data_IF_627139125848
#
_entry.id   IF_627139125848
#
_cell.length_a   1.000
_cell.length_b   1.000
_cell.length_c   1.000
_cell.angle_alpha   90.00
_cell.angle_beta   90.00
_cell.angle_gamma   90.00
#
_symmetry.space_group_name_H-M   'P 1'
#
loop_
_entity.id
_entity.type
_entity.pdbx_description
1 polymer ?
#
# COMPACT_ATOMS: atom_id res chain seq x y z
N UNK A 1 4.33 14.57 15.40
CA UNK A 1 4.81 13.60 14.78
C UNK A 1 4.65 12.18 14.71
N UNK A 2 4.26 11.21 13.49
CA UNK A 2 3.76 9.83 14.02
C UNK A 2 4.95 9.33 14.04
N UNK A 3 5.19 8.00 14.71
CA UNK A 3 6.07 7.26 14.80
C UNK A 3 5.90 5.94 14.80
N UNK A 4 6.25 5.22 14.67
CA UNK A 4 6.14 3.68 14.67
C UNK A 4 6.92 3.03 15.78
N UNK A 5 6.49 2.86 17.02
CA UNK A 5 7.88 2.00 18.09
C UNK A 5 7.83 0.17 18.30
N UNK A 6 6.65 -0.22 17.67
CA UNK A 6 7.11 -1.51 17.59
C UNK A 6 6.29 -2.37 16.50
N UNK A 7 6.76 -3.33 16.22
CA UNK A 7 6.62 -4.85 14.96
C UNK A 7 5.17 -4.84 14.91
N UNK A 8 4.43 -4.67 14.50
CA UNK A 8 2.90 -5.15 14.08
C UNK A 8 2.61 -6.98 14.27
N UNK A 9 2.13 -7.26 14.87
CA UNK A 9 2.07 -9.10 14.79
C UNK A 9 1.52 -9.15 13.44
N UNK A 10 1.84 -10.57 12.59
CA UNK A 10 1.24 -10.77 12.04
C UNK A 10 -0.35 -11.82 11.82
N UNK A 11 -1.28 -11.00 11.59
CA UNK A 11 -3.18 -11.72 11.52
C UNK A 11 -3.08 -12.64 10.93
N UNK A 12 -3.56 -13.78 10.98
CA UNK A 12 -4.00 -15.17 10.04
C UNK A 12 -5.28 -14.66 9.35
N UNK A 13 -5.56 -15.12 7.62
CA UNK A 13 -6.44 -15.38 7.55
C UNK A 13 -7.75 -16.41 7.82
N UNK A 14 -8.49 -15.50 8.41
CA UNK A 14 -9.95 -16.08 8.83
C UNK A 14 -10.80 -16.88 7.99
N UNK A 15 -11.52 -17.20 8.26
CA UNK A 15 -12.62 -18.07 7.44
C UNK A 15 -13.71 -17.53 6.66
N UNK A 16 -14.14 -15.93 6.98
CA UNK A 16 -14.90 -14.94 5.98
C UNK A 16 -14.18 -14.43 5.00
N UNK A 17 -12.71 -13.95 5.79
CA UNK A 17 -11.75 -13.78 4.75
C UNK A 17 -11.27 -14.83 3.43
N UNK A 18 -10.84 -15.65 3.94
CA UNK A 18 -10.78 -16.77 2.49
C UNK A 18 -12.13 -16.68 1.82
N UNK A 19 -13.34 -17.19 2.73
CA UNK A 19 -14.55 -17.09 1.56
C UNK A 19 -14.92 -15.88 0.68
N UNK A 20 -14.52 -14.67 0.64
CA UNK A 20 -14.28 -13.32 -0.02
C UNK A 20 -13.27 -13.85 -0.93
N UNK A 21 -12.10 -14.31 -0.36
CA UNK A 21 -10.84 -14.34 -1.48
C UNK A 21 -11.00 -15.11 -2.50
N UNK A 22 -11.36 -16.35 -2.30
CA UNK A 22 -11.70 -17.20 -2.98
C UNK A 22 -12.88 -16.94 -4.12
N UNK A 23 -14.14 -16.06 -3.64
CA UNK A 23 -15.28 -15.39 -4.35
C UNK A 23 -14.61 -14.66 -5.73
N UNK A 24 -13.93 -13.81 -4.96
CA UNK A 24 -12.94 -12.81 -5.94
C UNK A 24 -11.88 -13.19 -7.02
N UNK A 25 -11.66 -14.41 -6.98
CA UNK A 25 -10.49 -15.15 -8.04
C UNK A 25 -9.49 -14.46 -6.99
N UNK A 26 -8.95 -14.08 -5.50
CA UNK A 26 -7.87 -14.22 -5.44
C UNK A 26 -6.91 -15.35 -4.31
N UNK A 27 -7.82 -15.96 -4.19
CA UNK A 27 -7.46 -17.19 -3.58
C UNK A 27 -7.17 -18.42 -4.48
N UNK A 28 -6.10 -18.95 -5.08
CA UNK A 28 -5.80 -19.60 -6.17
C UNK A 28 -4.88 -20.54 -6.06
N UNK A 29 -4.63 -22.07 -6.92
CA UNK A 29 -3.99 -22.97 -6.61
C UNK A 29 -2.64 -22.33 -6.99
N UNK A 30 -1.07 -22.34 -6.49
CA UNK A 30 -0.21 -21.92 -7.28
C UNK A 30 0.42 -23.09 -6.80
N UNK A 31 1.46 -23.50 -7.62
CA UNK A 31 2.35 -24.52 -7.81
C UNK A 31 3.91 -24.43 -6.68
N UNK A 32 3.97 -23.20 -5.96
CA UNK A 32 5.13 -23.25 -5.25
C UNK A 32 4.80 -22.14 -3.69
N UNK A 33 5.53 -22.40 -2.45
CA UNK A 33 4.67 -21.33 -1.93
C UNK A 33 6.14 -20.84 -0.97
N UNK A 34 5.58 -19.61 0.07
CA UNK A 34 6.60 -18.84 0.40
C UNK A 34 7.93 -20.21 1.19
N UNK A 35 7.10 -20.82 1.98
CA UNK A 35 7.94 -21.72 2.59
C UNK A 35 8.33 -22.78 1.84
N UNK A 36 7.81 -23.71 0.89
CA UNK A 36 9.27 -24.20 0.27
C UNK A 36 10.61 -23.17 -0.24
N UNK A 37 10.25 -22.21 -0.53
CA UNK A 37 11.03 -20.99 -1.39
C UNK A 37 11.64 -20.22 -0.17
N UNK A 38 11.87 -20.48 1.23
CA UNK A 38 12.69 -20.02 2.16
C UNK A 38 13.64 -21.14 2.67
N UNK A 39 13.35 -22.51 1.78
CA UNK A 39 14.13 -23.51 2.11
C UNK A 39 15.70 -23.55 0.98
N UNK A 40 16.52 -22.90 1.24
CA UNK A 40 17.94 -22.77 0.39
C UNK A 40 18.80 -23.19 0.59
N UNK A 41 20.13 -23.55 -0.68
CA UNK A 41 21.58 -24.08 0.35
C UNK A 41 22.26 -23.35 0.72
N UNK A 42 21.91 -21.84 0.32
CA UNK A 42 22.91 -20.87 0.68
C UNK A 42 22.65 -19.48 0.21
N UNK A 43 23.02 -18.54 0.65
CA UNK A 43 22.76 -17.41 -0.22
C UNK A 43 24.33 -16.61 -0.72
N UNK A 44 24.09 -15.12 -1.00
CA UNK A 44 24.56 -14.46 -1.49
C UNK A 44 24.57 -12.89 -1.38
N UNK A 45 25.21 -12.18 -0.65
CA UNK A 45 24.78 -10.62 -0.06
C UNK A 45 24.94 -9.71 -1.37
N UNK A 46 24.06 -9.06 -1.65
CA UNK A 46 23.17 -8.22 -3.29
C UNK A 46 23.70 -6.91 -2.83
N UNK A 47 24.64 -6.54 -3.41
CA UNK A 47 25.02 -4.97 -3.46
C UNK A 47 24.58 -4.22 -4.06
N UNK A 48 24.69 -3.11 -4.52
CA UNK A 48 24.00 -1.96 -5.27
C UNK A 48 25.59 -1.58 -6.06
N UNK A 49 24.94 -0.59 -7.53
CA UNK A 49 26.15 0.10 -8.12
C UNK A 49 27.44 0.90 -7.09
N UNK A 50 27.01 1.11 -5.89
CA UNK A 50 28.41 1.73 -5.19
C UNK A 50 28.83 0.68 -4.61
N UNK A 51 28.41 -0.41 -4.63
CA UNK A 51 29.25 -1.35 -3.65
C UNK A 51 28.48 -1.68 -1.99
N UNK A 52 27.69 -0.90 -1.88
CA UNK A 52 26.79 -0.79 -0.94
C UNK A 52 25.66 -1.56 -0.73
N UNK A 53 26.00 -2.73 0.63
CA UNK A 53 25.20 -3.87 1.36
C UNK A 53 23.73 -3.35 0.90
N UNK A 54 22.85 -4.12 0.39
CA UNK A 54 21.01 -3.74 -0.21
C UNK A 54 20.55 -4.09 0.91
N UNK A 55 21.06 -5.35 2.16
CA UNK A 55 20.46 -6.09 2.93
C UNK A 55 19.44 -6.98 1.96
N UNK A 56 19.77 -7.22 1.15
CA UNK A 56 19.27 -8.13 0.25
C UNK A 56 20.01 -9.46 0.18
N UNK A 57 19.66 -10.81 0.37
CA UNK A 57 20.48 -12.01 -0.27
C UNK A 57 19.53 -12.85 -1.09
N UNK A 58 20.85 -12.79 -2.83
CA UNK A 58 20.47 -13.96 -3.44
C UNK A 58 20.18 -14.99 -2.67
N UNK A 59 19.58 -16.08 -3.21
CA UNK A 59 18.88 -17.28 -2.86
C UNK A 59 19.79 -17.91 -3.90
N UNK A 60 20.50 -19.29 -3.57
CA UNK A 60 20.97 -20.19 -3.96
C UNK A 60 20.37 -21.69 -3.85
N UNK A 61 19.58 -22.62 -5.06
CA UNK A 61 18.92 -23.51 -4.53
C UNK A 61 19.47 -25.12 -4.48
N UNK A 62 19.54 -26.28 -5.07
CA UNK A 62 19.97 -27.06 -5.11
C UNK A 62 19.58 -27.12 -6.91
N UNK A 63 20.85 -27.07 -7.09
CA UNK A 63 20.59 -27.68 -8.77
C UNK A 63 20.05 -28.64 -9.51
N UNK A 64 19.16 -29.49 -8.74
CA UNK A 64 18.17 -29.94 -8.85
C UNK A 64 17.01 -29.86 -8.95
N UNK A 65 16.88 -29.07 -8.48
CA UNK A 65 15.33 -28.25 -7.93
C UNK A 65 15.05 -27.15 -8.60
N UNK A 66 16.36 -26.30 -9.07
CA UNK A 66 16.26 -24.81 -9.89
C UNK A 66 15.51 -24.58 -10.63
N UNK A 67 15.42 -26.08 -12.21
CA UNK A 67 14.35 -25.69 -12.89
C UNK A 67 13.12 -25.61 -12.59
N UNK A 68 12.70 -26.68 -11.49
CA UNK A 68 11.43 -26.84 -10.92
C UNK A 68 10.82 -25.29 -10.29
N UNK A 69 11.72 -24.99 -9.96
CA UNK A 69 11.52 -23.38 -8.40
C UNK A 69 11.17 -22.49 -9.86
N UNK A 70 12.09 -22.19 -10.96
CA UNK A 70 12.29 -21.55 -11.78
C UNK A 70 10.67 -21.70 -13.02
N UNK A 71 10.21 -23.01 -13.33
CA UNK A 71 9.31 -22.98 -13.71
C UNK A 71 7.53 -22.84 -13.03
N UNK A 72 7.99 -23.18 -12.17
CA UNK A 72 6.83 -22.44 -10.97
C UNK A 72 6.40 -21.18 -10.33
N UNK A 73 7.51 -20.64 -10.64
CA UNK A 73 7.82 -18.84 -10.62
C UNK A 73 7.12 -18.31 -11.67
N UNK A 74 7.85 -18.78 -13.12
CA UNK A 74 7.16 -18.54 -14.06
C UNK A 74 5.65 -18.76 -14.41
N UNK A 75 5.24 -19.81 -13.75
CA UNK A 75 3.61 -20.32 -13.78
C UNK A 75 2.75 -18.84 -12.70
N UNK A 76 3.22 -19.00 -11.82
CA UNK A 76 2.97 -17.99 -10.06
C UNK A 76 2.72 -16.40 -11.19
N UNK A 77 3.96 -16.00 -12.07
CA UNK A 77 4.10 -14.52 -12.82
C UNK A 77 3.04 -14.68 -13.79
N UNK A 78 2.58 -15.64 -14.92
CA UNK A 78 1.70 -15.80 -15.52
C UNK A 78 0.33 -15.38 -15.16
N UNK A 79 -0.17 -16.48 -14.16
CA UNK A 79 -1.49 -15.76 -13.21
C UNK A 79 -1.67 -14.27 -12.85
N UNK A 80 -0.52 -13.78 -12.31
CA UNK A 80 -0.44 -12.88 -11.47
C UNK A 80 -0.42 -11.56 -13.02
N UNK A 81 -0.29 -11.78 -13.88
CA UNK A 81 -0.27 -10.91 -15.02
C UNK A 81 -0.42 -11.00 -16.04
N UNK A 82 -1.30 -12.15 -16.77
CA UNK A 82 -2.03 -12.45 -17.91
C UNK A 82 -2.67 -13.27 -17.66
N UNK A 83 -3.28 -13.75 -16.84
CA UNK A 83 -4.70 -14.88 -16.14
C UNK A 83 -4.65 -15.98 -16.83
N UNK A 84 -2.85 -16.36 -16.26
CA UNK A 84 -2.69 -17.79 -16.62
C UNK A 84 -1.98 -18.12 -17.62
N UNK A 85 -1.65 -17.25 -18.85
CA UNK A 85 -1.69 -17.64 -20.43
C UNK A 85 -0.13 -17.94 -20.10
N UNK A 86 0.62 -19.19 -20.15
CA UNK A 86 2.02 -19.71 -19.74
C UNK A 86 3.09 -19.35 -21.52
N UNK A 87 2.09 -19.50 -22.56
CA UNK A 87 2.79 -19.40 -23.98
C UNK A 87 2.90 -17.19 -24.24
N UNK A 88 2.30 -16.89 -23.35
CA UNK A 88 2.94 -15.46 -23.52
C UNK A 88 4.27 -14.78 -22.84
N UNK A 89 4.57 -15.72 -22.09
CA UNK A 89 5.63 -15.76 -21.32
C UNK A 89 7.02 -16.83 -21.35
N UNK A 90 6.15 -17.45 -22.20
CA UNK A 90 8.13 -18.44 -23.10
C UNK A 90 9.41 -17.95 -22.94
N UNK A 91 9.22 -16.80 -23.30
CA UNK A 91 10.36 -15.67 -23.39
C UNK A 91 11.09 -15.46 -22.52
N UNK A 92 10.12 -15.28 -21.21
CA UNK A 92 10.67 -14.87 -20.09
C UNK A 92 11.43 -15.99 -18.91
N UNK A 93 12.46 -15.62 -18.07
CA UNK A 93 13.27 -16.10 -17.37
C UNK A 93 13.66 -15.83 -16.39
N UNK A 94 13.62 -16.93 -14.96
CA UNK A 94 13.87 -16.10 -13.67
C UNK A 94 15.33 -15.74 -13.33
N UNK A 95 15.56 -14.67 -13.15
CA UNK A 95 16.95 -14.57 -13.14
C UNK A 95 17.92 -14.74 -11.53
N UNK A 96 16.87 -14.35 -10.75
CA UNK A 96 17.03 -14.46 -9.59
C UNK A 96 15.29 -13.80 -8.25
N UNK A 97 15.84 -15.03 -7.01
CA UNK A 97 15.37 -14.46 -5.67
C UNK A 97 15.81 -14.05 -5.00
N UNK A 98 15.94 -12.97 -4.35
CA UNK A 98 16.28 -12.12 -3.46
C UNK A 98 15.49 -12.13 -1.65
N UNK A 99 15.95 -12.63 -1.05
CA UNK A 99 15.47 -12.81 0.53
C UNK A 99 15.67 -11.32 1.46
N UNK A 100 14.96 -10.67 1.78
CA UNK A 100 14.83 -9.22 2.81
C UNK A 100 15.20 -9.96 3.72
N UNK A 101 16.34 -9.42 4.42
CA UNK A 101 16.90 -9.08 5.48
C UNK A 101 15.85 -8.13 6.70
N UNK A 102 16.11 -7.07 6.30
CA UNK A 102 15.37 -6.10 6.97
C UNK A 102 13.94 -5.66 7.56
N UNK A 103 13.22 -6.42 6.36
CA UNK A 103 11.84 -6.24 6.86
C UNK A 103 10.86 -7.29 7.49
N UNK A 104 10.03 -6.76 8.19
CA UNK A 104 8.87 -7.74 9.23
C UNK A 104 8.34 -9.05 8.55
N UNK A 105 8.36 -9.20 7.20
CA UNK A 105 7.45 -10.19 6.69
C UNK A 105 8.82 -10.94 6.05
N UNK A 106 9.86 -10.64 5.88
CA UNK A 106 10.79 -11.13 5.26
C UNK A 106 10.66 -11.72 3.72
N UNK A 107 10.29 -10.67 3.01
CA UNK A 107 10.06 -10.83 1.57
C UNK A 107 11.18 -11.38 0.61
N UNK A 108 10.32 -12.10 -0.28
CA UNK A 108 10.96 -12.60 -0.85
C UNK A 108 10.66 -12.08 -2.35
N UNK A 109 11.71 -11.00 -3.08
CA UNK A 109 11.44 -11.04 -4.40
C UNK A 109 11.99 -11.07 -5.54
N UNK A 110 11.79 -11.71 -6.28
CA UNK A 110 11.73 -12.62 -7.81
C UNK A 110 11.77 -12.09 -8.95
N UNK A 111 12.95 -11.44 -9.35
CA UNK A 111 13.30 -10.87 -10.43
C UNK A 111 12.97 -11.65 -12.10
N UNK A 112 12.52 -11.28 -12.93
CA UNK A 112 12.03 -11.91 -14.00
C UNK A 112 12.51 -10.74 -15.58
N UNK A 113 12.79 -11.80 -16.27
CA UNK A 113 13.65 -11.30 -17.94
C UNK A 113 13.37 -11.22 -18.36
N UNK A 114 12.58 -10.61 -19.51
CA UNK A 114 12.24 -11.24 -21.07
C UNK A 114 13.70 -10.83 -21.70
N UNK A 115 13.52 -12.48 -22.73
CA UNK A 115 14.90 -12.73 -23.44
C UNK A 115 15.40 -11.80 -24.61
N UNK A 116 14.10 -11.40 -24.94
CA UNK A 116 14.10 -10.69 -26.04
C UNK A 116 14.61 -8.85 -26.00
N UNK A 117 14.27 -8.79 -25.01
CA UNK A 117 14.71 -7.05 -24.95
C UNK A 117 15.64 -6.58 -23.69
N UNK A 118 15.90 -7.36 -22.87
CA UNK A 118 16.67 -7.61 -21.47
C UNK A 118 15.88 -6.93 -20.31
N UNK A 119 14.45 -6.48 -20.70
CA UNK A 119 13.73 -5.73 -19.90
C UNK A 119 13.15 -6.54 -18.99
N UNK A 120 13.30 -6.28 -17.57
CA UNK A 120 13.08 -7.06 -16.68
C UNK A 120 11.76 -6.35 -15.50
N UNK A 121 11.06 -7.24 -14.89
CA UNK A 121 10.17 -6.80 -13.85
C UNK A 121 9.75 -7.55 -12.48
N UNK A 122 9.77 -7.05 -11.33
CA UNK A 122 9.89 -7.84 -10.50
C UNK A 122 8.30 -8.27 -9.87
N UNK A 123 8.16 -9.39 -8.91
CA UNK A 123 6.98 -9.46 -8.07
C UNK A 123 7.42 -9.99 -6.67
N UNK A 124 6.60 -10.12 -5.63
CA UNK A 124 7.35 -10.24 -4.07
C UNK A 124 6.32 -11.68 -3.57
N UNK A 125 6.36 -12.49 -3.26
CA UNK A 125 6.60 -13.76 -2.42
C UNK A 125 6.33 -13.42 -0.80
N UNK A 126 5.32 -13.30 0.07
CA UNK A 126 5.25 -13.11 1.22
C UNK A 126 4.80 -14.24 2.02
N UNK A 127 4.86 -14.59 3.52
CA UNK A 127 3.88 -14.48 4.23
C UNK A 127 2.84 -13.94 4.31
N UNK A 128 1.47 -14.53 4.19
CA UNK A 128 0.12 -13.63 4.39
C UNK A 128 0.03 -13.44 5.33
N UNK A 129 -0.74 -11.88 5.85
CA UNK A 129 -1.16 -11.26 7.03
C UNK A 129 -2.69 -10.72 6.27
N UNK A 130 -3.71 -10.78 7.22
CA UNK A 130 -4.86 -10.46 6.74
C UNK A 130 -4.94 -9.28 7.01
N UNK A 131 -4.42 -8.42 7.83
CA UNK A 131 -4.26 -6.48 7.95
C UNK A 131 -3.95 -6.02 6.20
N UNK A 132 -2.74 -6.91 5.86
CA UNK A 132 -1.85 -6.27 4.84
C UNK A 132 -3.06 -6.71 3.70
N UNK A 133 -3.65 -7.76 3.55
CA UNK A 133 -5.01 -8.26 2.43
C UNK A 133 -5.97 -7.32 2.63
N UNK A 134 -6.65 -6.74 3.62
CA UNK A 134 -7.87 -5.79 3.80
C UNK A 134 -7.29 -4.54 3.34
N UNK A 135 -5.84 -4.49 3.61
CA UNK A 135 -5.23 -2.86 2.65
C UNK A 135 -5.17 -2.72 1.59
N UNK A 136 -5.02 -4.36 0.42
CA UNK A 136 -4.83 -4.25 -0.28
C UNK A 136 -6.02 -4.20 -1.55
N UNK A 137 -7.53 -5.14 -0.78
CA UNK A 137 -8.63 -5.07 -1.13
C UNK A 137 -9.24 -3.50 -1.09
N UNK A 138 -8.87 -2.81 -0.01
CA UNK A 138 -9.57 -1.83 0.29
C UNK A 138 -8.96 -0.53 -1.05
N UNK A 139 -7.64 -0.18 -1.08
CA UNK A 139 -6.92 0.08 -1.96
C UNK A 139 -7.39 -0.35 -3.67
N UNK A 140 -7.70 -1.44 -3.71
CA UNK A 140 -7.98 -2.00 -5.35
C UNK A 140 -9.46 -1.47 -5.24
N UNK A 141 -10.42 -1.12 -4.09
CA UNK A 141 -11.77 -1.08 -4.50
C UNK A 141 -11.69 0.83 -4.19
N UNK A 142 -11.19 0.93 -3.65
CA UNK A 142 -11.72 2.73 -3.45
C UNK A 142 -10.95 3.59 -4.01
N UNK A 143 -9.73 2.84 -4.62
CA UNK A 143 -8.70 4.15 -5.33
C UNK A 143 -9.05 4.19 -6.86
N UNK A 144 -8.27 4.90 -8.01
CA UNK A 144 -7.98 4.00 -9.45
C UNK A 144 -6.86 3.40 -9.73
N UNK A 145 -5.86 3.02 -8.72
CA UNK A 145 -5.12 2.20 -8.23
C UNK A 145 -5.29 0.97 -8.48
N UNK A 146 -5.41 0.12 -9.42
CA UNK A 146 -5.80 -1.70 -9.46
C UNK A 146 -4.59 -2.41 -8.83
N UNK A 147 -4.52 -3.54 -7.49
CA UNK A 147 -3.47 -4.09 -7.22
C UNK A 147 -3.96 -5.27 -7.50
N UNK A 148 -3.18 -5.71 -7.85
CA UNK A 148 -2.39 -7.35 -8.34
C UNK A 148 -1.59 -8.09 -7.25
N UNK A 149 -2.84 -9.23 -6.72
CA UNK A 149 -2.38 -10.44 -5.72
C UNK A 149 -2.79 -11.35 -5.75
N UNK A 150 -2.46 -12.37 -5.62
CA UNK A 150 -2.47 -13.55 -5.41
C UNK A 150 -2.27 -14.00 -3.85
N UNK A 151 -3.40 -15.26 -3.49
CA UNK A 151 -2.96 -16.16 -2.10
C UNK A 151 -3.28 -17.58 -2.28
N UNK A 152 -2.51 -18.21 -1.53
CA UNK A 152 -2.64 -19.89 -1.35
C UNK A 152 -2.43 -19.95 0.32
N UNK A 153 -3.23 -20.29 0.47
CA UNK A 153 -2.86 -21.08 2.18
C UNK A 153 -2.27 -19.84 3.00
N UNK A 154 -1.20 -19.69 3.57
CA UNK A 154 -0.39 -19.05 3.74
C UNK A 154 0.61 -17.73 3.02
N UNK A 155 0.25 -18.05 1.92
CA UNK A 155 1.59 -17.25 1.03
C UNK A 155 0.87 -16.32 0.39
N UNK A 156 1.43 -15.45 0.32
CA UNK A 156 0.69 -13.99 -0.38
C UNK A 156 1.78 -13.47 -1.29
N UNK A 157 1.35 -13.72 -2.71
CA UNK A 157 2.38 -13.12 -3.57
C UNK A 157 1.78 -11.78 -4.45
N UNK A 158 2.64 -10.63 -4.45
CA UNK A 158 1.85 -9.39 -5.16
C UNK A 158 2.98 -9.06 -6.33
N UNK A 159 2.26 -8.47 -7.05
CA UNK A 159 2.78 -7.56 -8.38
C UNK A 159 3.63 -6.01 -7.47
N UNK A 160 4.87 -6.18 -8.59
CA UNK A 160 5.84 -5.02 -8.16
C UNK A 160 4.92 -4.09 -8.72
N UNK A 161 4.60 -3.04 -7.87
CA UNK A 161 3.93 -1.66 -8.55
C UNK A 161 5.29 -0.38 -8.73
N UNK A 162 4.90 -0.21 -10.33
CA UNK A 162 6.68 0.34 -10.46
C UNK A 162 6.03 1.91 -9.92
N UNK A 163 7.13 2.58 -10.14
CA UNK A 163 7.06 4.50 -9.44
C UNK A 163 8.73 4.84 -8.99
N UNK A 164 8.57 5.63 -8.58
CA UNK A 164 9.93 6.56 -7.93
C UNK A 164 9.77 6.35 -6.44
N UNK A 165 10.38 5.72 -6.16
CA UNK A 165 9.72 5.79 -4.51
C UNK A 165 10.00 7.26 -3.51
N UNK A 166 8.91 7.67 -2.73
CA UNK A 166 8.34 8.65 -2.35
C UNK A 166 9.57 9.46 -1.63
N UNK A 167 10.88 8.83 -0.94
CA UNK A 167 12.14 9.06 -0.17
C UNK A 167 12.50 9.70 -1.21
N UNK A 168 13.43 9.06 -2.40
CA UNK A 168 13.99 9.36 -3.60
C UNK A 168 13.11 10.16 -4.03
N UNK A 169 11.81 10.54 -4.39
CA UNK A 169 11.52 11.94 -5.18
C UNK A 169 11.62 12.73 -4.45
N UNK A 170 11.67 12.80 -3.68
CA UNK A 170 11.73 13.97 -2.06
C UNK A 170 12.59 14.61 -2.52
N UNK A 171 14.03 13.64 -2.69
CA UNK A 171 15.79 14.07 -2.62
C UNK A 171 15.98 14.31 -3.78
N UNK A 172 15.42 14.10 -5.14
CA UNK A 172 15.99 14.07 -6.46
C UNK A 172 14.78 14.94 -7.68
N UNK A 173 13.81 14.22 -7.35
CA UNK A 173 12.72 15.26 -8.22
C UNK A 173 12.22 16.07 -7.95
N UNK A 174 11.55 16.52 -6.74
CA UNK A 174 11.48 17.75 -6.30
C UNK A 174 12.29 19.04 -6.14
N UNK A 175 13.24 18.93 -6.64
CA UNK A 175 14.20 19.67 -7.07
C UNK A 175 14.14 20.09 -8.09
N UNK A 176 14.32 19.52 -9.33
CA UNK A 176 13.94 19.66 -10.61
C UNK A 176 12.70 21.18 -11.04
N UNK A 177 12.89 21.51 -11.96
CA UNK A 177 11.81 22.51 -12.41
C UNK A 177 11.31 22.69 -13.25
N UNK A 178 11.26 21.34 -14.13
CA UNK A 178 10.44 21.00 -15.02
C UNK A 178 9.06 20.23 -14.95
N UNK A 179 8.25 20.42 -13.96
CA UNK A 179 7.22 20.14 -13.66
C UNK A 179 5.96 20.96 -13.04
N UNK A 180 5.02 21.17 -12.70
CA UNK A 180 4.44 21.70 -12.46
C UNK A 180 3.80 21.43 -10.43
N UNK A 181 4.34 22.38 -9.79
CA UNK A 181 4.37 21.58 -8.42
C UNK A 181 3.15 21.72 -7.27
N UNK A 182 2.11 22.23 -8.13
CA UNK A 182 0.32 22.19 -8.30
C UNK A 182 -0.11 21.26 -7.76
N UNK A 183 0.64 20.14 -8.72
CA UNK A 183 -0.03 18.70 -9.47
C UNK A 183 0.65 17.87 -8.37
N UNK A 184 2.00 17.86 -8.07
CA UNK A 184 3.07 17.19 -6.38
C UNK A 184 1.64 17.41 -5.14
N UNK A 185 1.68 18.29 -5.40
CA UNK A 185 1.10 18.85 -3.71
C UNK A 185 -0.60 18.52 -3.91
N UNK A 186 -1.45 18.22 -5.09
CA UNK A 186 -3.17 18.23 -5.56
C UNK A 186 -3.21 16.62 -4.96
N UNK A 187 -1.74 15.70 -5.55
CA UNK A 187 -1.93 14.40 -5.58
C UNK A 187 -1.90 13.76 -3.85
N UNK A 188 -0.99 14.55 -3.20
CA UNK A 188 -0.60 14.63 -2.29
C UNK A 188 -1.60 14.74 -1.24
N UNK A 189 -2.39 15.96 -1.44
CA UNK A 189 -3.91 15.83 -0.58
C UNK A 189 -4.68 14.91 -0.79
N UNK A 190 -5.08 14.41 -1.98
CA UNK A 190 -5.36 13.24 -2.05
C UNK A 190 -5.32 11.64 -1.94
N UNK A 191 -4.28 11.74 -1.68
CA UNK A 191 -3.41 10.57 -0.87
C UNK A 191 -3.69 10.73 0.43
N UNK A 192 -3.70 11.65 1.55
CA UNK A 192 -4.07 11.64 2.68
C UNK A 192 -5.54 11.10 2.54
N UNK A 193 -6.15 12.06 1.92
CA UNK A 193 -7.68 11.19 2.36
C UNK A 193 -7.99 10.10 2.07
N UNK A 194 -7.21 9.41 0.88
CA UNK A 194 -7.50 7.67 0.69
C UNK A 194 -6.74 7.36 2.27
N UNK A 195 -5.66 7.59 2.73
CA UNK A 195 -5.14 7.05 2.95
C UNK A 195 -5.77 6.97 4.71
N UNK A 196 -6.32 8.10 5.26
CA UNK A 196 -7.59 8.40 6.09
C UNK A 196 -8.25 7.44 6.38
N UNK A 197 -9.08 7.06 5.33
CA UNK A 197 -10.78 6.64 4.73
C UNK A 197 -10.45 5.51 4.94
N UNK A 198 -9.05 4.96 4.24
CA UNK A 198 -8.83 3.46 4.44
C UNK A 198 -8.49 2.84 5.60
N UNK A 199 -8.12 3.59 6.57
CA UNK A 199 -7.53 3.69 7.71
C UNK A 199 -6.07 2.51 7.03
N UNK A 200 -5.04 3.44 6.25
CA UNK A 200 -3.86 2.95 5.95
C UNK A 200 -2.40 3.48 6.43
N UNK A 201 -2.05 3.18 7.62
CA UNK A 201 -1.13 3.69 8.20
C UNK A 201 0.05 3.72 7.56
N UNK A 202 0.84 4.65 8.31
CA UNK A 202 2.85 4.51 7.75
C UNK A 202 2.92 4.73 6.51
N UNK A 203 2.11 5.76 5.99
CA UNK A 203 2.94 6.38 4.57
C UNK A 203 3.83 7.54 4.20
N UNK A 204 4.40 7.04 4.99
CA UNK A 204 6.17 8.25 4.94
C UNK A 204 6.63 7.50 3.72
N UNK A 205 7.80 8.38 3.19
CA UNK A 205 8.42 8.27 1.89
C UNK A 205 9.27 7.10 0.95
N UNK A 206 9.01 5.97 1.93
CA UNK A 206 9.77 4.87 1.26
C UNK A 206 8.29 3.36 1.34
N UNK A 207 7.66 3.98 2.01
CA UNK A 207 5.92 3.24 1.89
C UNK A 207 4.86 3.29 0.89
N UNK A 208 5.52 4.30 0.00
CA UNK A 208 4.40 4.80 -1.44
C UNK A 208 5.68 4.82 -2.80
N UNK A 209 5.32 4.79 -3.69
CA UNK A 209 5.64 5.06 -4.89
C UNK A 209 5.15 6.98 -5.75
N UNK A 210 5.97 6.86 -6.10
CA UNK A 210 5.12 8.53 -6.98
C UNK A 210 5.45 7.97 -8.87
N UNK A 211 4.58 7.43 -9.39
CA UNK A 211 4.07 6.99 -10.78
C UNK A 211 4.06 8.81 -11.65
N UNK A 212 5.08 8.91 -12.41
CA UNK A 212 5.04 10.14 -13.36
C UNK A 212 4.55 9.09 -14.83
N UNK A 213 3.23 10.24 -15.14
CA UNK A 213 2.62 9.91 -16.64
C UNK A 213 2.67 11.09 -17.15
N UNK A 214 3.40 11.02 -18.57
CA UNK A 214 3.55 11.99 -19.24
C UNK A 214 2.61 12.29 -19.87
N UNK A 215 1.78 13.23 -20.09
CA UNK A 215 0.66 13.50 -21.09
C UNK A 215 1.08 15.33 -21.72
N UNK A 216 0.71 14.86 -23.36
CA UNK A 216 1.47 15.92 -24.22
C UNK A 216 2.35 16.96 -23.72
N UNK A 217 1.87 17.96 -23.02
CA UNK A 217 3.26 19.07 -22.74
C UNK A 217 3.56 18.94 -21.26
N UNK A 218 2.44 18.39 -20.65
CA UNK A 218 2.51 18.51 -18.96
C UNK A 218 2.53 17.16 -18.23
N UNK A 219 3.18 17.06 -17.03
CA UNK A 219 3.59 15.44 -16.58
C UNK A 219 2.70 15.61 -15.03
N UNK A 220 1.71 14.28 -14.81
CA UNK A 220 1.16 14.26 -13.89
C UNK A 220 1.51 13.02 -12.88
N UNK A 221 1.22 13.07 -12.08
CA UNK A 221 1.72 12.71 -10.88
C UNK A 221 0.53 11.80 -10.15
N UNK A 222 0.95 10.79 -9.68
CA UNK A 222 0.11 9.27 -9.25
C UNK A 222 0.67 8.87 -8.16
N UNK A 223 0.87 9.07 -6.97
CA UNK A 223 0.80 8.50 -5.39
C UNK A 223 0.49 7.60 -5.39
N UNK A 224 1.34 5.83 -4.94
CA UNK A 224 0.27 4.89 -4.86
C UNK A 224 1.16 4.15 -3.67
N UNK A 225 0.30 3.73 -2.93
CA UNK A 225 0.68 2.76 -1.96
C UNK A 225 1.48 1.76 -1.99
N UNK A 226 2.61 1.05 -1.65
CA UNK A 226 3.28 0.07 -1.37
C UNK A 226 3.52 -0.96 -0.27
N UNK A 227 3.41 -0.34 0.71
CA UNK A 227 3.29 -1.11 1.78
C UNK A 227 1.86 -0.87 2.53
N UNK A 228 1.60 -2.26 3.06
CA UNK A 228 -0.19 -2.17 3.32
C UNK A 228 0.35 -2.85 4.97
N UNK A 229 1.08 -3.09 5.71
CA UNK A 229 1.30 -3.58 6.83
C UNK A 229 0.30 -3.11 7.82
N UNK A 230 0.56 -1.54 8.02
CA UNK A 230 0.04 -0.85 8.72
C UNK A 230 -1.48 -0.48 8.60
N UNK A 231 -2.27 -1.34 7.94
CA UNK A 231 -3.56 -1.53 8.07
C UNK A 231 -4.07 -1.55 9.12
N UNK A 232 -4.88 -0.64 10.19
CA UNK A 232 -6.00 -1.04 10.52
C UNK A 232 -5.17 -1.35 12.11
N UNK A 233 -3.75 -1.30 12.25
CA UNK A 233 -3.26 -1.47 13.42
C UNK A 233 -3.41 -0.19 14.09
N UNK A 234 -2.66 0.36 14.17
CA UNK A 234 -2.33 1.81 15.17
C UNK A 234 -3.47 2.76 15.80
N UNK A 235 -2.97 2.97 16.98
CA UNK A 235 -4.65 3.62 17.44
C UNK A 235 -4.86 5.27 17.83
N UNK A 236 -3.53 5.59 16.88
CA UNK A 236 -3.34 7.46 16.71
C UNK A 236 -3.65 7.59 15.05
N UNK A 237 -4.88 8.52 14.91
CA UNK A 237 -5.17 8.91 13.74
C UNK A 237 -4.39 9.84 13.33
N UNK A 238 -3.13 10.40 13.91
CA UNK A 238 -2.02 10.93 12.81
C UNK A 238 -1.06 9.82 11.98
N UNK A 239 -1.16 8.32 12.66
CA UNK A 239 -0.71 7.11 11.40
C UNK A 239 -1.42 6.72 10.60
N UNK A 240 -2.81 7.83 10.19
CA UNK A 240 -3.15 7.32 9.11
C UNK A 240 -3.66 8.58 8.14
N UNK A 241 -2.55 9.88 8.44
CA UNK A 241 -2.13 10.97 7.52
C UNK A 241 -0.81 11.04 7.15
N UNK A 242 -0.50 10.63 6.05
CA UNK A 242 0.77 10.94 5.02
C UNK A 242 1.07 12.26 5.90
N UNK A 243 0.87 12.84 6.13
CA UNK A 243 1.65 14.69 6.23
C UNK A 243 2.40 14.99 7.88
N UNK A 244 1.57 13.74 8.39
CA UNK A 244 2.25 14.01 10.19
C UNK A 244 4.03 12.91 9.68
N UNK A 245 4.23 12.39 8.56
CA UNK A 245 5.57 11.75 8.76
C UNK A 245 5.99 12.40 8.47
N UNK A 246 7.53 13.09 8.91
CA UNK A 246 8.57 14.33 8.58
C UNK A 246 9.09 14.57 7.38
N UNK A 247 9.55 13.17 7.12
CA UNK A 247 10.06 12.65 5.30
C UNK A 247 9.12 13.07 4.19
N UNK A 248 8.15 13.57 4.52
CA UNK A 248 6.97 14.21 3.97
C UNK A 248 6.56 15.64 3.77
N UNK A 249 7.35 16.07 4.54
CA UNK A 249 7.59 17.52 5.09
C UNK A 249 7.84 18.84 3.30
N UNK A 250 8.87 18.26 2.59
CA UNK A 250 8.99 18.61 1.09
C UNK A 250 7.79 18.90 0.60
N UNK A 251 6.78 17.71 0.70
CA UNK A 251 5.73 17.82 -0.25
C UNK A 251 4.75 18.97 0.29
N UNK A 252 4.63 18.99 2.15
CA UNK A 252 3.91 19.62 2.51
C UNK A 252 4.40 21.25 2.07
N UNK A 253 5.36 21.27 2.21
CA UNK A 253 5.82 23.01 1.82
C UNK A 253 5.30 23.30 0.79
N UNK A 254 5.63 22.32 -0.62
CA UNK A 254 5.09 22.66 -1.79
C UNK A 254 3.89 22.94 -1.33
N UNK A 255 2.84 22.54 -0.78
CA UNK A 255 1.44 22.13 -0.71
C UNK A 255 1.27 23.80 -0.40
N UNK A 256 1.79 23.92 0.97
CA UNK A 256 1.60 25.57 1.26
C UNK A 256 1.85 27.12 0.32
N UNK A 257 2.63 26.49 -0.42
CA UNK A 257 3.49 27.32 -1.40
C UNK A 257 2.33 27.65 -2.68
N UNK A 258 1.58 26.22 -2.70
CA UNK A 258 1.05 26.29 -4.47
C UNK A 258 -0.47 26.41 -4.25
N UNK A 259 -1.12 26.02 -2.87
CA UNK A 259 -2.30 25.74 -2.41
C UNK A 259 -3.24 26.83 -1.66
N UNK A 260 -4.25 27.65 -1.88
CA UNK A 260 -4.75 28.30 -0.78
C UNK A 260 -5.79 27.04 -0.15
N UNK A 261 -6.32 27.29 1.39
CA UNK A 261 -7.00 26.74 1.66
C UNK A 261 -8.45 25.76 1.47
N UNK A 262 -8.83 26.79 0.59
CA UNK A 262 -10.39 26.45 -0.39
C UNK A 262 -9.80 25.68 -1.17
N UNK A 263 -8.51 25.47 -2.10
CA UNK A 263 -8.22 24.79 -3.18
C UNK A 263 -8.02 23.52 -2.18
N UNK A 264 -7.32 23.07 -1.05
CA UNK A 264 -7.16 22.01 -0.80
C UNK A 264 -8.64 21.32 -0.55
N UNK A 265 -9.05 21.78 0.40
CA UNK A 265 -10.93 21.62 0.80
C UNK A 265 -11.63 21.06 -1.02
N UNK A 266 -10.88 21.64 -1.92
CA UNK A 266 -11.82 21.27 -2.95
C UNK A 266 -11.30 19.92 -3.80
N UNK A 267 -9.74 19.89 -3.41
CA UNK A 267 -9.48 17.87 -3.61
C UNK A 267 -9.44 17.29 -3.02
N UNK A 268 -9.64 17.63 -1.43
CA UNK A 268 -10.36 16.56 -0.68
C UNK A 268 -11.80 16.25 -0.92
N UNK A 269 -12.50 17.25 -1.12
CA UNK A 269 -14.41 16.77 -1.74
C UNK A 269 -14.20 16.04 -3.22
N UNK A 270 -13.57 16.76 -3.87
CA UNK A 270 -13.24 15.61 -5.25
C UNK A 270 -12.86 14.48 -5.14
N UNK A 271 -11.34 14.06 -4.09
CA UNK A 271 -11.33 12.75 -4.24
C UNK A 271 -12.54 11.88 -2.71
N UNK A 272 -12.51 12.52 -1.87
CA UNK A 272 -13.94 11.41 -1.27
C UNK A 272 -15.27 11.45 -2.14
N UNK A 273 -15.39 12.13 -3.12
CA UNK A 273 -16.53 11.95 -4.44
C UNK A 273 -16.48 10.87 -5.31
N UNK A 274 -14.85 10.71 -5.31
CA UNK A 274 -14.41 9.82 -6.57
C UNK A 274 -14.36 8.60 -5.69
N UNK A 275 -14.19 8.20 -4.26
CA UNK A 275 -14.21 6.91 -3.37
C UNK A 275 -15.56 6.57 -3.27
N UNK A 276 -16.84 7.75 -2.90
CA UNK A 276 -17.81 7.48 -2.81
C UNK A 276 -18.04 6.89 -3.72
N UNK A 277 -18.06 7.34 -5.29
CA UNK A 277 -18.69 6.88 -6.54
C UNK A 277 -18.19 5.18 -6.86
N UNK A 278 -16.87 5.00 -6.28
CA UNK A 278 -16.34 3.77 -6.11
C UNK A 278 -16.86 2.88 -5.02
N UNK A 279 -17.07 3.08 -3.97
CA UNK A 279 -18.41 2.45 -3.03
C UNK A 279 -19.76 1.97 -3.17
N UNK A 280 -20.17 3.05 -4.22
CA UNK A 280 -21.41 2.28 -4.84
C UNK A 280 -21.34 1.68 -5.89
N UNK A 281 -20.44 1.64 -6.61
CA UNK A 281 -19.83 0.63 -7.75
C UNK A 281 -20.06 -0.63 -7.49
N UNK A 282 -19.02 -0.65 -6.41
CA UNK A 282 -18.76 -2.07 -5.72
C UNK A 282 -19.53 -2.28 -4.36
N UNK A 283 -20.42 -2.24 -3.95
CA UNK A 283 -20.94 -1.76 -2.78
C UNK A 283 -21.22 -3.85 -2.60
N UNK A 284 -22.02 -4.45 -3.16
CA UNK A 284 -22.08 -5.40 -2.72
C UNK A 284 -20.60 -6.44 -1.94
N UNK A 285 -19.55 -5.76 -2.76
CA UNK A 285 -18.30 -6.32 -2.74
C UNK A 285 -17.69 -6.28 -1.68
N UNK A 286 -17.80 -4.67 -0.95
CA UNK A 286 -17.64 -3.39 0.23
C UNK A 286 -17.90 -4.20 1.24
N UNK A 287 -19.27 -4.37 1.36
CA UNK A 287 -20.09 -4.93 2.10
C UNK A 287 -19.40 -6.23 2.48
N UNK A 288 -19.49 -7.03 1.96
CA UNK A 288 -19.23 -8.80 2.22
C UNK A 288 -17.39 -8.14 2.87
N UNK A 289 -16.14 -7.74 2.17
CA UNK A 289 -15.20 -7.49 2.13
C UNK A 289 -14.67 -6.87 4.28
N UNK A 290 -15.85 -5.87 4.17
CA UNK A 290 -16.29 -4.75 5.47
C UNK A 290 -17.13 -5.87 6.45
N UNK A 291 -17.81 -6.49 6.34
CA UNK A 291 -18.62 -7.91 6.95
C UNK A 291 -17.54 -8.78 7.80
N UNK A 292 -16.50 -9.24 6.70
CA UNK A 292 -15.10 -10.42 7.21
C UNK A 292 -14.45 -9.41 8.14
N UNK A 293 -13.92 -8.34 8.21
CA UNK A 293 -13.04 -7.69 8.56
C UNK A 293 -13.83 -7.33 9.84
N UNK A 294 -15.44 -7.18 10.18
CA UNK A 294 -15.30 -6.45 11.44
C UNK A 294 -15.50 -7.59 12.42
N UNK A 295 -15.56 -8.93 11.82
CA UNK A 295 -14.78 -10.42 12.67
C UNK A 295 -13.47 -10.51 12.99
N UNK A 296 -12.53 -9.92 12.61
CA UNK A 296 -11.36 -9.98 12.48
C UNK A 296 -10.90 -9.17 13.18
N UNK A 297 -9.92 -9.62 14.26
CA UNK A 297 -8.97 -8.82 15.37
C UNK A 297 -7.92 -8.62 14.43
N UNK A 298 -7.54 -7.26 14.22
CA UNK A 298 -6.66 -6.29 13.37
C UNK A 298 -5.88 -5.91 14.29
N UNK A 299 -6.24 -5.48 15.56
CA UNK A 299 -5.15 -4.80 16.57
C UNK A 299 -5.93 -4.93 18.18
N UNK A 300 -5.16 -4.02 18.61
CA UNK A 300 -5.26 -4.30 20.06
C UNK A 300 -7.06 -3.58 20.55
N UNK A 301 -7.27 -3.98 21.81
CA UNK A 301 -8.78 -3.04 22.37
C UNK A 301 -8.30 -1.69 22.54
N UNK A 302 -7.33 -1.61 22.79
CA UNK A 302 -6.03 -0.22 23.41
C UNK A 302 -6.57 0.74 22.15
N UNK A 303 -5.57 0.12 21.07
CA UNK A 303 -5.61 0.87 20.07
C UNK A 303 -6.93 0.95 19.29
N UNK A 304 -8.12 0.24 19.27
CA UNK A 304 -9.22 0.30 18.62
C UNK A 304 -10.06 1.58 19.63
N UNK A 305 -10.25 1.21 21.11
CA UNK A 305 -10.54 2.63 21.61
C UNK A 305 -9.94 4.10 21.67
N UNK A 306 -8.58 3.99 21.08
CA UNK A 306 -7.93 5.41 21.04
C UNK A 306 -8.44 5.63 19.80
N UNK A 307 -8.67 5.18 18.84
CA UNK A 307 -8.85 5.24 17.28
C UNK A 307 -10.51 5.70 17.01
N UNK A 308 -11.36 5.37 17.49
CA UNK A 308 -12.02 5.03 17.98
C UNK A 308 -12.63 6.85 18.65
N UNK A 309 -11.73 7.24 19.23
CA UNK A 309 -12.52 8.54 19.95
C UNK A 309 -11.10 9.78 18.99
N UNK A 310 -10.97 9.33 19.09
CA UNK A 310 -9.96 10.67 18.06
C UNK A 310 -10.36 10.68 16.31
N UNK A 311 -11.50 9.61 15.96
CA UNK A 311 -11.90 9.66 14.49
C UNK A 311 -13.21 10.16 14.88
N UNK A 312 -13.55 10.39 16.38
CA UNK A 312 -14.98 11.31 16.72
C UNK A 312 -14.84 12.15 17.14
N UNK A 313 -14.00 12.77 17.15
CA UNK A 313 -12.91 14.09 17.26
C UNK A 313 -12.85 14.85 15.97
N UNK A 314 -12.30 14.00 15.13
CA UNK A 314 -11.86 14.68 13.85
C UNK A 314 -12.86 15.10 12.66
N UNK A 315 -14.12 13.85 13.24
CA UNK A 315 -14.99 14.27 11.89
C UNK A 315 -16.00 14.90 12.89
N UNK A 316 -16.07 15.27 14.10
CA UNK A 316 -17.17 15.77 15.00
C UNK A 316 -18.71 14.95 14.68
N UNK A 317 -18.61 13.52 14.76
CA UNK A 317 -19.49 12.55 14.56
C UNK A 317 -19.53 11.34 15.55
N UNK A 318 -20.35 11.36 16.41
CA UNK A 318 -19.97 9.87 17.15
C UNK A 318 -20.43 8.95 17.04
N UNK A 319 -20.79 8.87 15.31
CA UNK A 319 -20.99 7.22 15.14
C UNK A 319 -19.70 6.67 15.47
N UNK A 320 -18.82 6.97 15.31
CA UNK A 320 -17.11 6.43 14.78
C UNK A 320 -17.21 5.41 17.08
N UNK A 321 -17.87 6.44 17.63
CA UNK A 321 -18.07 6.22 19.27
C UNK A 321 -18.94 4.33 19.43
N UNK A 322 -19.54 3.94 18.71
CA UNK A 322 -20.41 2.75 18.70
C UNK A 322 -19.74 1.83 17.60
N UNK A 323 -18.42 2.15 16.97
CA UNK A 323 -17.67 0.79 16.20
C UNK A 323 -16.56 0.29 17.53
N UNK A 324 -16.80 -1.32 17.49
CA UNK A 324 -16.20 -2.36 18.34
C UNK A 324 -15.19 -2.76 17.58
N UNK A 325 -14.71 -2.64 16.80
CA UNK A 325 -13.85 -3.59 15.52
C UNK A 325 -13.14 -2.12 14.57
N UNK A 326 -11.88 -2.44 14.29
CA UNK A 326 -11.03 -1.58 13.44
C UNK A 326 -11.85 -1.96 11.93
N UNK A 327 -12.60 -2.93 11.42
CA UNK A 327 -13.62 -3.12 10.22
C UNK A 327 -14.71 -2.43 10.56
N UNK A 328 -15.44 -1.95 11.85
CA UNK A 328 -16.48 -1.29 11.81
C UNK A 328 -15.97 0.06 11.99
N UNK A 329 -14.47 0.54 12.35
CA UNK A 329 -14.33 1.86 12.30
C UNK A 329 -14.09 2.11 10.69
N UNK A 330 -13.37 1.30 9.86
CA UNK A 330 -13.31 1.34 8.22
C UNK A 330 -14.85 1.80 8.17
N UNK A 331 -15.89 0.74 8.27
CA UNK A 331 -17.38 1.07 7.48
C UNK A 331 -17.72 2.38 7.76
N UNK A 332 -18.06 2.87 9.16
CA UNK A 332 -18.07 4.29 9.76
C UNK A 332 -17.25 5.55 9.17
N UNK A 333 -15.94 4.91 8.60
CA UNK A 333 -15.29 6.39 7.59
C UNK A 333 -15.77 6.17 6.51
N UNK A 334 -16.46 5.20 5.38
CA UNK A 334 -16.92 5.20 4.45
C UNK A 334 -18.20 5.65 4.51
N UNK A 335 -19.08 5.42 5.51
CA UNK A 335 -20.53 6.36 5.83
C UNK A 335 -20.07 7.48 5.67
N UNK A 336 -18.78 8.12 6.26
CA UNK A 336 -18.74 9.78 6.28
C UNK A 336 -18.46 10.18 5.17
N UNK A 337 -18.23 9.44 3.91
CA UNK A 337 -17.99 10.12 2.49
C UNK A 337 -19.51 10.70 1.63
N UNK A 338 -20.33 10.24 2.46
CA UNK A 338 -21.72 11.03 2.35
C UNK A 338 -22.24 11.87 3.50
N UNK A 339 -21.78 11.82 4.40
CA UNK A 339 -22.33 12.58 5.88
C UNK A 339 -21.45 14.16 5.43
N UNK A 340 -20.07 13.87 5.68
CA UNK A 340 -18.64 14.91 5.95
C UNK A 340 -18.18 14.86 4.24
N UNK A 341 -18.57 15.85 3.51
CA UNK A 341 -17.72 15.82 2.15
C UNK A 341 -16.14 16.27 2.55
N UNK A 342 -16.04 16.99 3.35
CA UNK A 342 -14.87 17.92 3.85
C UNK A 342 -14.93 18.05 5.38
N UNK A 343 -13.52 17.71 6.14
CA UNK A 343 -13.19 17.57 7.44
C UNK A 343 -12.99 18.72 7.87
N UNK A 344 -13.55 18.95 9.16
CA UNK A 344 -13.38 20.63 9.60
C UNK A 344 -11.83 20.69 10.04
N UNK A 345 -10.99 19.71 10.20
CA UNK A 345 -9.86 20.13 11.07
C UNK A 345 -8.73 19.09 10.85
N UNK A 346 -7.85 19.65 10.74
CA UNK A 346 -6.21 18.85 10.27
C UNK A 346 -6.23 19.21 8.43
N UNK A 347 -6.64 20.46 7.83
CA UNK A 347 -5.64 20.49 6.56
C UNK A 347 -4.29 20.17 6.62
N UNK A 348 -3.28 20.82 5.39
CA UNK A 348 -2.10 20.64 5.46
C UNK A 348 -1.94 21.93 5.87
N UNK A 349 -2.90 23.47 5.99
CA UNK A 349 -2.70 24.55 6.53
C UNK A 349 -2.51 24.62 7.88
N UNK A 350 -3.38 24.04 8.65
CA UNK A 350 -3.38 24.08 9.86
C UNK A 350 -2.33 23.88 10.86
N UNK A 351 -1.05 22.81 9.93
CA UNK A 351 -0.06 22.62 10.52
C UNK A 351 0.69 23.67 10.80
N UNK A 352 0.81 24.76 10.13
CA UNK A 352 1.55 26.13 9.96
C UNK A 352 1.27 26.65 11.09
N UNK A 353 -0.09 27.05 11.93
CA UNK A 353 0.04 26.84 13.48
C UNK A 353 0.87 26.32 14.06
N UNK A 354 0.78 25.24 13.94
CA UNK A 354 1.52 24.10 15.15
C UNK A 354 2.61 24.21 14.92
N UNK A 355 3.83 24.16 13.55
CA UNK A 355 4.83 24.48 13.46
C UNK A 355 5.39 25.71 13.56
N UNK A 356 4.92 26.84 13.66
CA UNK A 356 5.19 28.53 13.82
C UNK A 356 5.31 28.58 15.37
N UNK A 357 4.59 27.89 16.35
CA UNK A 357 4.81 27.98 17.58
C UNK A 357 5.33 27.24 17.97
N UNK A 358 5.98 26.42 17.24
CA UNK A 358 6.92 25.17 17.81
C UNK A 358 8.20 25.72 17.75
N UNK A 359 8.58 27.15 17.06
CA UNK A 359 9.80 27.73 16.79
C UNK A 359 10.09 28.78 18.04
#
# INVERSE_FOLDING_TARGET
MAAIRFKKPSFKISDPLRTYLVRTGRETDVPITYTDLVHHTSSITLHDKSGKDTLWETLIYNPADLQYIHDCLRKIYAQLKVGGEVATIEHLYIDRVDYCLYANTHPLRVRIVNRLNDLFDYFYIKKADASRIYGMELEHLLSPNKINYLVKGNTLIEEHIAGIPGDTFVKSYLLRNDYNPLRVAKEFVKFNERSLVQLLGDMRGDNFVVEIIPDFDELYFRLRAIDFDQQCYEGSVKIYLPQYFKENNPIINLGFKTMSPVLEHQYQREERARMLTRVKAAQGQIDELLTAMEQDELSTPEHTAQLRTELAALYGDDAFLKSNSMGALVRTSLEMLEKHPVRQRHSINVLTEEYESAR
#
